data_IF_470450370454
#
_entry.id   IF_470450370454
#
_cell.length_a   1.000
_cell.length_b   1.000
_cell.length_c   1.000
_cell.angle_alpha   90.00
_cell.angle_beta   90.00
_cell.angle_gamma   90.00
#
_symmetry.space_group_name_H-M   'P 1'
#
loop_
_entity.id
_entity.type
_entity.pdbx_description
1 polymer ?
2 non-polymer ?
3 non-polymer ?
4 water ?
#
# COMPACT_ATOMS: atom_id res chain seq x y z
N UNK A 2 32.82 10.27 3.61
CA UNK A 2 32.24 11.07 4.71
C UNK A 2 30.84 10.52 5.04
N UNK A 3 29.82 10.91 4.28
CA UNK A 3 28.40 10.82 4.70
C UNK A 3 27.52 10.27 3.56
N UNK A 4 28.11 9.53 2.61
CA UNK A 4 27.36 8.78 1.56
C UNK A 4 26.72 7.53 2.18
N UNK A 5 25.42 7.34 2.00
CA UNK A 5 24.79 6.06 2.36
C UNK A 5 23.46 5.88 1.64
N UNK A 6 23.05 4.64 1.56
CA UNK A 6 21.81 4.18 0.98
C UNK A 6 21.09 3.41 2.06
N UNK A 7 19.79 3.68 2.25
CA UNK A 7 18.95 2.98 3.27
C UNK A 7 17.79 2.33 2.51
N UNK A 8 17.68 1.02 2.64
CA UNK A 8 16.63 0.24 1.97
C UNK A 8 15.53 -0.07 2.99
N UNK A 9 14.29 0.10 2.59
CA UNK A 9 13.12 -0.34 3.38
C UNK A 9 12.22 -1.14 2.47
N UNK A 10 11.39 -1.95 3.04
CA UNK A 10 10.49 -2.82 2.25
C UNK A 10 9.06 -2.47 2.57
N UNK A 11 8.24 -2.46 1.54
CA UNK A 11 6.78 -2.34 1.61
C UNK A 11 6.18 -3.56 0.96
N UNK A 12 5.05 -3.98 1.48
CA UNK A 12 4.24 -5.07 0.90
C UNK A 12 2.90 -4.47 0.54
N UNK A 13 2.56 -4.48 -0.74
CA UNK A 13 1.23 -4.11 -1.22
C UNK A 13 0.49 -5.41 -1.48
N UNK A 14 -0.79 -5.47 -1.27
CA UNK A 14 -1.48 -6.71 -1.55
C UNK A 14 -2.95 -6.51 -1.57
N UNK A 15 -3.67 -7.55 -1.94
CA UNK A 15 -5.12 -7.50 -1.89
C UNK A 15 -5.66 -8.92 -1.76
N UNK A 16 -6.84 -9.00 -1.20
CA UNK A 16 -7.64 -10.22 -1.15
C UNK A 16 -8.98 -9.91 -1.79
N UNK A 17 -9.57 -10.88 -2.41
CA UNK A 17 -10.93 -10.78 -2.93
C UNK A 17 -11.56 -12.16 -2.89
N UNK A 18 -12.83 -12.19 -2.65
CA UNK A 18 -13.60 -13.44 -2.68
C UNK A 18 -14.98 -13.11 -3.21
N UNK A 19 -15.61 -14.10 -3.80
CA UNK A 19 -17.02 -14.01 -4.24
C UNK A 19 -17.90 -14.04 -2.98
N UNK A 20 -18.76 -13.05 -2.81
CA UNK A 20 -19.81 -13.10 -1.76
C UNK A 20 -20.66 -14.38 -1.99
N UNK A 21 -21.07 -15.04 -0.91
CA UNK A 21 -22.10 -16.12 -0.95
C UNK A 21 -23.30 -15.64 -1.77
N UNK A 22 -23.73 -14.38 -1.58
CA UNK A 22 -24.83 -13.74 -2.37
C UNK A 22 -24.48 -12.28 -2.63
N UNK A 23 -24.72 -11.79 -3.86
CA UNK A 23 -24.49 -10.37 -4.15
C UNK A 23 -25.23 -9.46 -3.18
N UNK A 24 -24.71 -8.24 -2.98
CA UNK A 24 -25.43 -7.19 -2.24
C UNK A 24 -26.63 -6.76 -3.09
N UNK A 25 -27.57 -6.05 -2.48
CA UNK A 25 -28.76 -5.50 -3.17
C UNK A 25 -28.32 -4.65 -4.35
N UNK A 26 -27.12 -4.06 -4.27
CA UNK A 26 -26.57 -3.13 -5.27
C UNK A 26 -25.99 -3.93 -6.45
N UNK A 27 -26.01 -5.28 -6.34
CA UNK A 27 -25.35 -6.19 -7.30
C UNK A 27 -23.83 -6.26 -7.14
N UNK A 28 -23.32 -5.97 -5.94
CA UNK A 28 -21.87 -6.16 -5.63
C UNK A 28 -21.63 -7.64 -5.32
N UNK A 29 -20.81 -8.27 -6.15
CA UNK A 29 -20.58 -9.73 -6.20
C UNK A 29 -19.43 -10.13 -5.27
N UNK A 30 -18.48 -9.20 -5.03
CA UNK A 30 -17.20 -9.50 -4.36
C UNK A 30 -16.99 -8.63 -3.14
N UNK A 31 -16.29 -9.22 -2.16
CA UNK A 31 -15.62 -8.49 -1.08
C UNK A 31 -14.13 -8.42 -1.43
N UNK A 32 -13.53 -7.26 -1.26
CA UNK A 32 -12.07 -7.14 -1.48
C UNK A 32 -11.46 -6.20 -0.46
N UNK A 33 -10.17 -6.37 -0.29
CA UNK A 33 -9.36 -5.61 0.64
C UNK A 33 -8.00 -5.41 -0.03
N UNK A 34 -7.54 -4.18 -0.06
CA UNK A 34 -6.18 -3.78 -0.51
C UNK A 34 -5.45 -3.14 0.66
N UNK A 35 -4.16 -3.33 0.71
CA UNK A 35 -3.39 -2.81 1.83
C UNK A 35 -1.97 -2.51 1.43
N UNK A 36 -1.33 -1.76 2.30
CA UNK A 36 0.12 -1.51 2.31
C UNK A 36 0.56 -1.84 3.73
N UNK A 37 1.60 -2.62 3.87
CA UNK A 37 2.12 -3.00 5.20
C UNK A 37 3.63 -3.15 5.08
N UNK A 38 4.30 -3.22 6.23
CA UNK A 38 5.69 -3.63 6.32
C UNK A 38 5.80 -5.12 6.50
N UNK A 39 6.99 -5.69 6.30
CA UNK A 39 7.23 -7.07 6.71
C UNK A 39 7.09 -7.19 8.24
N UNK A 40 7.02 -8.41 8.74
CA UNK A 40 6.93 -8.74 10.19
C UNK A 40 7.97 -7.92 10.99
N UNK A 41 7.55 -7.33 12.11
CA UNK A 41 8.42 -6.72 13.15
C UNK A 41 8.99 -5.37 12.68
N UNK A 42 8.44 -4.82 11.60
CA UNK A 42 8.81 -3.47 11.08
C UNK A 42 7.63 -2.55 11.29
N UNK A 43 7.89 -1.30 11.57
CA UNK A 43 6.81 -0.31 11.75
C UNK A 43 7.00 0.79 10.71
N UNK A 44 6.29 0.71 9.59
CA UNK A 44 6.50 1.64 8.43
C UNK A 44 5.94 2.99 8.84
N UNK A 45 5.17 3.06 9.90
CA UNK A 45 4.52 4.32 10.31
C UNK A 45 5.61 5.34 10.68
N UNK A 46 6.80 4.87 11.05
CA UNK A 46 7.97 5.76 11.34
C UNK A 46 8.27 6.65 10.13
N UNK A 47 8.10 6.16 8.92
CA UNK A 47 8.60 6.90 7.73
C UNK A 47 7.44 7.22 6.81
N UNK A 48 6.28 6.57 7.02
CA UNK A 48 5.09 6.80 6.18
C UNK A 48 4.20 7.85 6.87
N UNK A 49 3.94 8.98 6.20
CA UNK A 49 2.97 10.01 6.64
C UNK A 49 1.55 9.45 6.46
N UNK A 50 1.25 8.96 5.27
CA UNK A 50 -0.09 8.45 4.90
C UNK A 50 -0.01 7.61 3.63
N UNK A 51 -1.02 6.81 3.42
CA UNK A 51 -1.20 6.03 2.18
C UNK A 51 -2.51 6.50 1.61
N UNK A 52 -2.50 6.87 0.34
CA UNK A 52 -3.71 7.26 -0.41
C UNK A 52 -4.00 6.19 -1.45
N UNK A 53 -5.17 5.59 -1.35
CA UNK A 53 -5.71 4.60 -2.30
C UNK A 53 -6.72 5.31 -3.19
N UNK A 54 -6.43 5.38 -4.47
CA UNK A 54 -7.29 6.09 -5.47
C UNK A 54 -8.20 5.07 -6.13
N UNK A 55 -9.37 4.90 -5.58
CA UNK A 55 -10.39 3.94 -6.04
C UNK A 55 -10.91 4.43 -7.38
N UNK A 56 -11.54 3.53 -8.11
CA UNK A 56 -12.18 3.79 -9.42
C UNK A 56 -13.21 4.95 -9.25
N UNK A 57 -13.32 5.84 -10.26
CA UNK A 57 -14.25 7.01 -10.25
C UNK A 57 -15.67 6.51 -9.89
N UNK A 58 -15.98 5.21 -10.05
CA UNK A 58 -17.32 4.62 -9.80
C UNK A 58 -17.63 4.52 -8.30
N UNK A 59 -16.62 4.71 -7.45
CA UNK A 59 -16.77 4.68 -5.98
C UNK A 59 -17.01 6.08 -5.46
N UNK A 60 -17.87 6.23 -4.44
CA UNK A 60 -18.00 7.50 -3.73
C UNK A 60 -16.74 7.81 -2.93
N UNK A 61 -16.33 9.07 -2.91
CA UNK A 61 -15.12 9.59 -2.22
C UNK A 61 -13.98 8.63 -2.51
N UNK A 62 -13.55 8.54 -3.77
CA UNK A 62 -12.60 7.51 -4.20
C UNK A 62 -11.18 7.69 -3.68
N UNK A 63 -10.84 8.88 -3.21
CA UNK A 63 -9.55 9.19 -2.56
C UNK A 63 -9.64 8.73 -1.10
N UNK A 64 -9.11 7.56 -0.80
CA UNK A 64 -9.16 6.99 0.55
C UNK A 64 -7.81 7.18 1.20
N UNK A 65 -7.76 7.90 2.30
CA UNK A 65 -6.51 8.21 3.01
C UNK A 65 -6.47 7.35 4.26
N UNK A 66 -5.36 6.68 4.51
CA UNK A 66 -5.01 6.09 5.82
C UNK A 66 -3.80 6.82 6.38
N UNK A 67 -3.95 7.51 7.51
CA UNK A 67 -2.85 8.33 8.09
C UNK A 67 -2.10 7.47 9.12
N UNK A 68 -2.61 6.28 9.41
CA UNK A 68 -1.97 5.37 10.38
C UNK A 68 -2.38 3.96 10.02
N UNK A 69 -1.63 2.94 10.49
CA UNK A 69 -1.99 1.56 10.25
C UNK A 69 -3.33 1.26 10.90
N UNK A 70 -4.14 0.35 10.34
CA UNK A 70 -3.81 -0.35 9.10
C UNK A 70 -3.98 0.53 7.85
N UNK A 71 -3.04 0.45 6.94
CA UNK A 71 -3.15 1.12 5.64
C UNK A 71 -3.93 0.19 4.73
N UNK A 72 -5.23 0.34 4.69
CA UNK A 72 -6.07 -0.60 3.96
C UNK A 72 -7.40 0.02 3.62
N UNK A 73 -8.01 -0.48 2.55
CA UNK A 73 -9.40 -0.21 2.14
C UNK A 73 -10.09 -1.55 1.98
N UNK A 74 -11.26 -1.69 2.57
CA UNK A 74 -12.13 -2.86 2.43
C UNK A 74 -13.41 -2.40 1.74
N UNK A 75 -13.78 -3.07 0.67
CA UNK A 75 -14.96 -2.68 -0.12
C UNK A 75 -15.65 -3.93 -0.61
N UNK A 76 -16.87 -3.75 -1.07
CA UNK A 76 -17.61 -4.69 -1.91
C UNK A 76 -17.77 -4.07 -3.29
N UNK A 77 -17.69 -4.87 -4.33
CA UNK A 77 -17.84 -4.36 -5.70
C UNK A 77 -18.08 -5.48 -6.68
N UNK A 78 -18.01 -5.16 -7.95
CA UNK A 78 -18.41 -6.07 -9.04
C UNK A 78 -17.33 -6.11 -10.12
N UNK A 79 -16.26 -5.33 -10.00
CA UNK A 79 -15.18 -5.38 -11.02
C UNK A 79 -13.88 -4.89 -10.44
N UNK A 80 -12.79 -5.46 -10.93
CA UNK A 80 -11.42 -5.02 -10.66
C UNK A 80 -11.12 -3.75 -11.40
N UNK A 81 -10.02 -3.12 -11.08
CA UNK A 81 -9.56 -1.89 -11.74
C UNK A 81 -8.10 -1.71 -11.38
N UNK A 82 -7.45 -0.76 -12.04
CA UNK A 82 -6.09 -0.31 -11.72
C UNK A 82 -6.22 0.78 -10.66
N UNK A 83 -5.58 0.59 -9.53
CA UNK A 83 -5.68 1.50 -8.39
C UNK A 83 -4.32 2.17 -8.19
N UNK A 84 -4.22 3.48 -8.47
CA UNK A 84 -3.10 4.27 -8.00
C UNK A 84 -3.03 4.20 -6.48
N UNK A 85 -1.85 3.92 -5.96
CA UNK A 85 -1.59 3.94 -4.50
C UNK A 85 -0.37 4.81 -4.27
N UNK A 86 -0.53 5.83 -3.46
CA UNK A 86 0.57 6.75 -3.12
C UNK A 86 0.99 6.49 -1.70
N UNK A 87 2.27 6.23 -1.47
CA UNK A 87 2.82 6.15 -0.10
C UNK A 87 3.64 7.43 0.16
N UNK A 88 3.11 8.30 1.00
CA UNK A 88 3.72 9.60 1.34
C UNK A 88 4.70 9.39 2.47
N UNK A 89 5.86 10.04 2.40
CA UNK A 89 6.94 9.86 3.37
C UNK A 89 6.98 11.06 4.31
N UNK A 90 7.43 10.83 5.53
CA UNK A 90 7.74 11.88 6.52
C UNK A 90 9.13 12.45 6.20
N UNK A 91 9.36 12.79 4.94
CA UNK A 91 10.68 13.24 4.41
C UNK A 91 10.54 14.72 4.08
N UNK A 92 11.50 15.54 4.48
CA UNK A 92 11.47 17.00 4.22
C UNK A 92 11.87 17.26 2.75
N UNK A 93 12.55 16.32 2.12
CA UNK A 93 13.16 16.53 0.78
C UNK A 93 12.72 15.40 -0.16
N UNK A 94 13.17 15.44 -1.40
CA UNK A 94 12.86 14.39 -2.40
C UNK A 94 13.58 13.09 -2.05
N UNK A 95 12.94 11.92 -2.27
CA UNK A 95 11.53 11.86 -2.70
C UNK A 95 10.50 11.92 -1.53
N UNK A 96 9.37 12.58 -1.78
CA UNK A 96 8.33 12.90 -0.77
C UNK A 96 7.31 11.77 -0.73
N UNK A 97 7.23 11.01 -1.81
CA UNK A 97 6.23 9.93 -1.96
C UNK A 97 6.72 8.96 -3.01
N UNK A 98 6.12 7.79 -3.05
CA UNK A 98 6.25 6.85 -4.17
C UNK A 98 4.84 6.44 -4.57
N UNK A 99 4.63 6.24 -5.86
CA UNK A 99 3.32 5.89 -6.42
C UNK A 99 3.41 4.55 -7.09
N UNK A 100 2.46 3.69 -6.80
CA UNK A 100 2.35 2.36 -7.42
C UNK A 100 1.02 2.34 -8.17
N UNK A 101 1.00 1.65 -9.27
CA UNK A 101 -0.18 1.29 -10.05
C UNK A 101 -0.54 -0.12 -9.67
N UNK A 102 -1.57 -0.29 -8.86
CA UNK A 102 -1.92 -1.60 -8.29
C UNK A 102 -3.06 -2.22 -9.10
N UNK A 103 -2.85 -3.45 -9.54
CA UNK A 103 -3.87 -4.21 -10.28
C UNK A 103 -4.78 -4.90 -9.26
N UNK A 104 -5.92 -4.31 -8.96
CA UNK A 104 -6.93 -4.94 -8.07
C UNK A 104 -7.84 -5.83 -8.91
N UNK A 105 -7.50 -7.10 -9.03
CA UNK A 105 -8.31 -8.04 -9.84
C UNK A 105 -9.11 -8.94 -8.91
N UNK A 106 -10.26 -9.36 -9.38
CA UNK A 106 -11.19 -10.22 -8.63
C UNK A 106 -11.13 -11.63 -9.21
N UNK A 107 -11.63 -12.61 -8.48
CA UNK A 107 -11.67 -14.02 -8.96
C UNK A 107 -12.98 -14.20 -9.73
N UNK A 108 -12.91 -14.55 -11.00
CA UNK A 108 -14.12 -14.78 -11.82
C UNK A 108 -14.78 -16.07 -11.33
N UNK A 109 -16.08 -16.22 -11.56
CA UNK A 109 -16.91 -17.22 -10.84
C UNK A 109 -16.23 -18.59 -10.94
N UNK A 110 -16.30 -19.35 -9.85
CA UNK A 110 -15.72 -20.70 -9.74
C UNK A 110 -14.30 -20.68 -9.19
N UNK A 111 -13.52 -19.63 -9.48
CA UNK A 111 -12.08 -19.62 -9.16
C UNK A 111 -11.90 -19.35 -7.67
N UNK A 112 -10.85 -19.91 -7.04
CA UNK A 112 -10.63 -19.70 -5.62
C UNK A 112 -10.47 -18.21 -5.31
N UNK A 113 -10.58 -17.83 -4.03
CA UNK A 113 -10.35 -16.44 -3.62
C UNK A 113 -8.94 -15.98 -4.02
N UNK A 114 -8.80 -14.69 -4.19
CA UNK A 114 -7.50 -14.03 -4.53
C UNK A 114 -6.80 -13.69 -3.22
N UNK A 115 -5.49 -13.91 -3.13
CA UNK A 115 -4.69 -13.50 -1.95
C UNK A 115 -3.30 -13.21 -2.45
N UNK A 116 -3.08 -11.96 -2.88
CA UNK A 116 -1.87 -11.54 -3.63
C UNK A 116 -1.04 -10.58 -2.81
N UNK A 117 0.24 -10.69 -3.00
CA UNK A 117 1.22 -9.81 -2.33
C UNK A 117 2.21 -9.31 -3.38
N UNK A 118 2.55 -8.05 -3.28
CA UNK A 118 3.55 -7.41 -4.14
C UNK A 118 4.59 -6.77 -3.23
N UNK A 119 5.80 -7.28 -3.25
CA UNK A 119 6.91 -6.80 -2.40
C UNK A 119 7.68 -5.73 -3.17
N UNK A 120 7.83 -4.57 -2.56
CA UNK A 120 8.56 -3.41 -3.13
C UNK A 120 9.72 -3.09 -2.22
N UNK A 121 10.91 -2.98 -2.78
CA UNK A 121 12.08 -2.52 -2.00
C UNK A 121 12.35 -1.07 -2.41
N UNK A 122 12.34 -0.17 -1.45
CA UNK A 122 12.61 1.25 -1.70
C UNK A 122 14.06 1.51 -1.32
N UNK A 123 14.81 2.13 -2.20
CA UNK A 123 16.21 2.55 -1.92
C UNK A 123 16.23 4.05 -1.78
N UNK A 124 16.54 4.57 -0.58
CA UNK A 124 16.78 6.01 -0.37
C UNK A 124 18.28 6.27 -0.40
N UNK A 125 18.73 7.07 -1.37
CA UNK A 125 20.14 7.53 -1.47
C UNK A 125 20.34 8.78 -0.65
N UNK A 126 21.37 8.75 0.20
CA UNK A 126 21.79 9.86 1.07
C UNK A 126 20.57 10.58 1.61
N UNK A 127 19.68 9.89 2.36
CA UNK A 127 18.61 10.59 3.07
C UNK A 127 19.13 11.61 4.11
N UNK A 128 18.34 12.64 4.39
CA UNK A 128 18.62 13.61 5.48
C UNK A 128 18.82 12.85 6.79
N UNK A 129 19.33 13.54 7.82
CA UNK A 129 19.54 12.93 9.15
C UNK A 129 18.18 12.56 9.75
N UNK A 130 17.19 13.46 9.72
CA UNK A 130 15.86 13.25 10.31
C UNK A 130 15.21 12.05 9.63
N UNK A 131 15.17 12.03 8.31
CA UNK A 131 14.47 10.98 7.57
C UNK A 131 15.21 9.64 7.67
N UNK A 132 16.53 9.66 7.63
CA UNK A 132 17.33 8.44 7.87
C UNK A 132 16.96 7.85 9.24
N UNK A 133 16.83 8.67 10.28
CA UNK A 133 16.40 8.24 11.65
C UNK A 133 15.11 7.43 11.52
N UNK A 134 14.13 8.02 10.83
CA UNK A 134 12.77 7.45 10.65
C UNK A 134 12.87 6.12 9.91
N UNK A 135 13.62 6.06 8.79
CA UNK A 135 13.81 4.81 8.02
C UNK A 135 14.38 3.73 8.94
N UNK A 136 15.42 4.05 9.73
CA UNK A 136 16.10 3.03 10.56
C UNK A 136 15.16 2.61 11.72
N UNK A 137 14.38 3.54 12.30
CA UNK A 137 13.39 3.22 13.38
C UNK A 137 12.36 2.23 12.84
N UNK A 138 12.12 2.26 11.53
CA UNK A 138 11.06 1.45 10.85
C UNK A 138 11.60 0.04 10.57
N UNK A 139 12.91 -0.13 10.62
CA UNK A 139 13.57 -1.44 10.36
C UNK A 139 14.38 -1.42 9.06
N UNK A 140 14.59 -0.22 8.51
CA UNK A 140 15.38 -0.05 7.29
C UNK A 140 16.83 -0.41 7.54
N UNK A 141 17.56 -0.71 6.46
CA UNK A 141 18.92 -1.31 6.46
C UNK A 141 19.86 -0.37 5.69
N UNK A 142 21.00 -0.05 6.28
CA UNK A 142 22.04 0.74 5.57
C UNK A 142 22.82 -0.23 4.68
N UNK A 143 22.97 0.08 3.39
CA UNK A 143 23.83 -0.72 2.45
C UNK A 143 25.28 -0.20 2.52
N UNK A 144 26.25 -1.11 2.41
CA UNK A 144 27.71 -0.82 2.46
C UNK A 144 28.03 0.02 3.71
X LIG B 1 -14.45 -0.69 -13.50
X LIG B 1 -15.71 -0.80 -11.46
X LIG B 1 -15.87 -1.29 -10.05
X LIG B 1 -17.46 -1.15 -8.25
X LIG B 1 -22.77 5.05 -1.55
X LIG B 1 -15.55 -0.10 -14.08
X LIG B 1 -14.54 -1.03 -12.17
X LIG B 1 -17.32 -2.34 -8.00
X LIG B 1 -22.88 5.05 -2.78
X LIG B 1 -23.70 6.08 -3.47
X LIG B 1 -22.23 3.96 -3.58
X LIG B 1 -22.50 3.83 -4.94
X LIG B 1 -21.83 2.90 -5.71
X LIG B 1 -21.27 3.14 -3.01
X LIG B 1 -20.57 2.22 -3.78
X LIG B 1 -20.84 2.09 -5.14
X LIG B 1 -20.14 1.19 -5.93
X LIG B 1 -19.96 1.44 -7.37
X LIG B 1 -18.55 1.05 -7.81
X LIG B 1 -19.12 0.30 -5.35
X LIG B 1 -18.85 -0.86 -6.27
X LIG B 1 -18.32 -0.38 -7.55
X LIG B 1 -16.81 -0.51 -9.25
X LIG B 1 -16.74 -0.17 -12.15
X LIG B 1 -16.68 0.18 -13.44
X LIG B 1 -15.43 0.17 -15.39
X LIG B 1 -16.53 0.80 -16.04
X LIG C 1 10.13 -1.34 6.81
X LIG C 1 9.85 -0.56 5.64
X LIG C 1 11.55 -1.75 6.90
X LIG C 1 11.99 -2.52 5.77
X LIG D 1 4.07 0.31 -12.34
X LIG D 1 3.53 -0.99 -12.20
X LIG D 1 4.38 0.91 -11.04
X LIG D 1 3.58 0.40 -9.98
X LIG E 1 11.74 4.72 -4.65
X LIG E 1 12.92 3.93 -4.52
X LIG E 1 11.51 5.59 -3.48
X LIG E 1 12.70 5.97 -2.82
X LIG F 1 -3.70 -5.67 6.25
X LIG F 1 -3.06 -6.88 5.94
X LIG F 1 -2.75 -4.64 6.73
X LIG F 1 -1.85 -5.13 7.69
X LIG G 1 -11.07 -11.05 0.99
X LIG G 1 -11.59 -12.35 0.82
X LIG G 1 -12.08 -10.04 1.37
X LIG G 1 -11.75 -9.36 2.57
X LIG H 1 -6.98 14.06 3.39
X LIG H 1 -7.58 13.25 4.38
X LIG H 1 -5.69 14.65 3.80
X LIG H 1 -4.60 14.14 3.08
X LIG I 1 -9.20 -4.86 -14.45
X LIG I 1 -8.09 -4.17 -15.03
X LIG I 1 -8.77 -5.93 -13.50
X LIG I 1 -7.51 -5.66 -12.90
X LIG J 1 9.74 13.62 -5.16
X LIG J 1 10.52 12.86 -6.07
X LIG J 1 8.30 13.27 -5.15
X LIG J 1 8.03 11.93 -5.56
X LIG K 1 16.31 -4.60 2.00
X LIG K 1 17.65 -4.38 2.40
X LIG K 1 15.39 -4.60 3.16
X LIG K 1 15.47 -3.43 3.94
X LIG L 1 9.17 8.16 13.13
X LIG L 1 9.76 8.36 14.39
X LIG L 1 8.64 9.39 12.52
X LIG L 1 7.33 9.72 12.89
#
# INVERSE_FOLDING_TARGET
MDNQCTVQVRLELGHRAQLRKKPTTEGFTHDWMVFVRGPEQCDIQHFVEKVVFWLHDSFPKPRRVCKEPPYKVEESGYAGFIMPIEVHFKNKEEPRKVCFTYDLFLNLEGNPPVNHLRCEKLTFNNPTTEFRYKLLRAGGVMVMPEGAHHHHHH
M7W C2 C4 C5 C6 O2 C1 C3 O1 C13 C14 C12 C11 C10 C16 C15 C9 N2 C8 C7 C18 C17 N1 N C19 N3 O C
EDO C1 O1 C2 O2
EDO C1 O1 C2 O2
EDO C1 O1 C2 O2
EDO C1 O1 C2 O2
EDO C1 O1 C2 O2
EDO C1 O1 C2 O2
EDO C1 O1 C2 O2
EDO C1 O1 C2 O2
EDO C1 O1 C2 O2
EDO C1 O1 C2 O2
#
